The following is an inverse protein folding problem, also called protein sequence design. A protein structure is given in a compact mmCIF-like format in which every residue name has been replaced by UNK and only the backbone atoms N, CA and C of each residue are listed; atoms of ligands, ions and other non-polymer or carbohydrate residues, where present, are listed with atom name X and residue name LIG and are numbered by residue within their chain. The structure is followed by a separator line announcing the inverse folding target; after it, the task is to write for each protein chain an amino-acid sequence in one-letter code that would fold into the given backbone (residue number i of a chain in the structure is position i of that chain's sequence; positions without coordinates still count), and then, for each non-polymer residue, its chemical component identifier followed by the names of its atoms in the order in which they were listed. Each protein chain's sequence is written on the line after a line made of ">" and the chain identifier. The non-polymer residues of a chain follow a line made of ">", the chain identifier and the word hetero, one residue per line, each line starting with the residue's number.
data_IF_517904895440
#
_entry.id   IF_517904895440
#
_cell.length_a   1.000
_cell.length_b   1.000
_cell.length_c   1.000
_cell.angle_alpha   90.00
_cell.angle_beta   90.00
_cell.angle_gamma   90.00
#
_symmetry.space_group_name_H-M   'P 1'
#
loop_
_entity.id
_entity.type
_entity.pdbx_description
1 polymer ?
#
# COMPACT_ATOMS: atom_id res chain seq x y z
N UNK A 1 -76.66 45.38 43.73
CA UNK A 1 -76.33 44.45 42.83
C UNK A 1 -75.76 45.11 41.29
N UNK A 2 -74.62 44.73 41.25
CA UNK A 2 -74.34 44.68 39.56
C UNK A 2 -72.57 44.52 39.76
N UNK A 3 -71.88 43.11 39.52
CA UNK A 3 -70.94 42.44 39.25
C UNK A 3 -70.40 42.32 38.08
N UNK A 4 -68.98 42.60 37.82
CA UNK A 4 -68.18 41.89 36.64
C UNK A 4 -67.93 42.31 35.62
N UNK A 5 -67.05 42.81 34.82
CA UNK A 5 -65.54 42.10 34.42
C UNK A 5 -64.88 42.87 33.72
N UNK A 6 -63.74 42.87 34.20
CA UNK A 6 -62.46 43.27 33.68
C UNK A 6 -61.77 41.66 32.97
N UNK A 7 -62.03 41.64 31.65
CA UNK A 7 -61.21 41.11 30.75
C UNK A 7 -60.07 41.15 30.64
N UNK A 8 -59.09 40.60 30.95
CA UNK A 8 -57.78 40.26 31.57
C UNK A 8 -57.61 39.60 29.99
N UNK A 9 -57.58 39.80 28.76
CA UNK A 9 -56.59 39.25 27.46
C UNK A 9 -55.09 38.52 27.77
N UNK A 10 -55.24 36.64 27.92
CA UNK A 10 -54.13 36.42 28.32
C UNK A 10 -53.35 36.26 26.87
N UNK A 11 -52.87 37.20 26.37
CA UNK A 11 -52.25 37.28 24.84
C UNK A 11 -50.89 36.63 24.76
N UNK A 12 -49.87 36.38 25.87
CA UNK A 12 -48.54 36.05 26.29
C UNK A 12 -47.83 34.70 25.81
N UNK A 13 -49.10 33.64 25.79
CA UNK A 13 -48.48 32.96 25.40
C UNK A 13 -48.30 32.02 24.04
N UNK A 14 -48.92 32.79 22.60
CA UNK A 14 -48.52 32.30 21.45
C UNK A 14 -47.27 32.52 20.92
N UNK A 15 -46.74 33.52 21.24
CA UNK A 15 -45.47 34.36 21.07
C UNK A 15 -44.52 33.19 21.36
N UNK A 16 -44.38 32.79 22.50
CA UNK A 16 -43.52 32.05 23.03
C UNK A 16 -42.73 30.65 22.56
N UNK A 17 -44.23 30.20 22.18
CA UNK A 17 -43.89 29.01 21.60
C UNK A 17 -43.46 28.80 20.45
N UNK A 18 -43.83 30.05 19.23
CA UNK A 18 -43.52 30.20 17.82
C UNK A 18 -41.94 30.48 17.95
N UNK A 19 -41.34 30.92 18.70
CA UNK A 19 -40.10 31.13 18.65
C UNK A 19 -39.15 30.19 19.08
N UNK A 20 -39.66 29.38 19.99
CA UNK A 20 -39.12 28.04 20.48
C UNK A 20 -39.14 26.95 19.13
N UNK A 21 -40.06 26.67 18.70
CA UNK A 21 -40.32 26.08 17.51
C UNK A 21 -39.26 26.03 16.07
N UNK A 22 -39.27 27.76 16.06
CA UNK A 22 -37.90 27.90 15.43
C UNK A 22 -36.82 27.35 15.52
N UNK A 23 -36.39 28.18 16.68
CA UNK A 23 -35.14 27.66 17.17
C UNK A 23 -34.98 25.90 17.31
N UNK A 24 -36.06 25.26 17.39
CA UNK A 24 -36.08 23.81 17.51
C UNK A 24 -35.26 23.09 15.75
N UNK A 25 -36.14 23.64 15.05
CA UNK A 25 -36.12 23.45 13.64
C UNK A 25 -34.89 23.88 13.57
N UNK A 26 -34.47 24.83 13.39
CA UNK A 26 -32.67 25.34 12.98
C UNK A 26 -31.94 24.45 13.40
N UNK A 27 -31.56 23.90 14.90
CA UNK A 27 -31.02 23.26 15.61
C UNK A 27 -30.89 21.88 15.12
N UNK A 28 -32.27 21.33 15.04
CA UNK A 28 -32.46 20.10 14.38
C UNK A 28 -32.04 19.90 13.57
N UNK A 29 -31.98 20.85 12.15
CA UNK A 29 -31.24 21.14 10.78
C UNK A 29 -29.97 20.98 11.17
N UNK A 30 -29.21 22.12 11.80
CA UNK A 30 -28.03 21.59 12.24
C UNK A 30 -27.38 20.36 12.39
N UNK A 31 -27.96 19.39 13.20
CA UNK A 31 -27.49 17.88 14.45
C UNK A 31 -27.66 17.34 12.94
N UNK A 32 -28.78 17.27 11.97
CA UNK A 32 -29.04 16.53 10.90
C UNK A 32 -27.60 16.58 9.95
N UNK A 33 -27.66 17.55 9.57
CA UNK A 33 -26.31 17.41 8.35
C UNK A 33 -24.81 17.52 8.88
N UNK A 34 -24.93 17.76 10.76
CA UNK A 34 -23.53 17.26 11.26
C UNK A 34 -23.60 16.04 11.46
N UNK A 35 -24.35 15.17 11.60
CA UNK A 35 -24.47 14.01 11.62
C UNK A 35 -24.64 13.47 10.18
N UNK A 36 -25.40 13.86 9.45
CA UNK A 36 -24.67 13.23 7.70
C UNK A 36 -23.63 13.26 7.51
N UNK A 37 -22.67 14.41 7.56
CA UNK A 37 -21.02 14.91 7.42
C UNK A 37 -20.42 13.86 7.99
N UNK A 38 -20.93 13.55 9.49
CA UNK A 38 -19.77 12.55 10.32
C UNK A 38 -20.02 11.32 9.99
N UNK A 39 -21.32 10.79 9.57
CA UNK A 39 -21.74 9.27 9.10
C UNK A 39 -20.66 9.34 7.44
N UNK A 40 -20.62 10.19 6.87
CA UNK A 40 -20.13 10.08 5.17
C UNK A 40 -18.49 9.92 6.01
N UNK A 41 -17.89 10.57 6.65
CA UNK A 41 -16.39 10.83 7.00
C UNK A 41 -15.79 9.74 7.75
N UNK A 42 -16.84 9.51 8.52
CA UNK A 42 -16.63 8.32 9.44
C UNK A 42 -16.56 6.51 8.48
N UNK A 43 -17.34 6.45 7.66
CA UNK A 43 -17.06 5.41 6.63
C UNK A 43 -15.99 5.32 5.75
N UNK A 44 -15.48 6.74 5.73
CA UNK A 44 -14.21 7.12 4.56
C UNK A 44 -12.94 7.05 5.32
N UNK A 45 -13.15 7.67 6.88
CA UNK A 45 -11.77 7.17 7.96
C UNK A 45 -11.55 5.82 8.29
N UNK A 46 -12.91 4.93 8.43
CA UNK A 46 -12.27 3.30 8.36
C UNK A 46 -11.96 2.95 7.35
N UNK A 47 -12.22 3.42 6.07
CA UNK A 47 -11.62 2.90 4.50
C UNK A 47 -10.61 3.07 4.33
N UNK A 48 -9.61 4.15 4.89
CA UNK A 48 -8.45 4.48 4.81
C UNK A 48 -7.03 4.49 5.42
N UNK A 49 -7.90 3.81 7.05
CA UNK A 49 -7.18 2.95 8.35
C UNK A 49 -6.08 1.72 7.31
N UNK A 50 -6.35 1.47 5.98
CA UNK A 50 -5.85 0.14 5.58
C UNK A 50 -4.33 0.48 5.11
N UNK A 51 -4.06 1.58 4.34
CA UNK A 51 -2.39 1.63 4.52
C UNK A 51 -1.41 2.05 5.73
N UNK A 52 -2.01 2.46 5.96
CA UNK A 52 -0.68 3.37 7.30
C UNK A 52 -0.66 1.85 8.33
N UNK A 53 -2.19 1.08 8.34
CA UNK A 53 -2.24 -0.10 9.45
C UNK A 53 -1.23 -1.22 8.67
N UNK A 54 -1.50 -1.36 7.24
CA UNK A 54 -0.79 -2.48 7.06
C UNK A 54 0.78 -1.82 7.11
N UNK A 55 1.40 -0.83 6.63
CA UNK A 55 2.79 -0.52 6.79
C UNK A 55 3.49 -1.15 8.16
N UNK A 56 2.37 -0.70 9.38
CA UNK A 56 3.01 -0.65 10.54
C UNK A 56 2.81 -2.57 10.73
N UNK A 57 1.79 -3.19 10.63
CA UNK A 57 1.70 -4.67 10.46
C UNK A 57 2.94 -5.10 9.71
N UNK A 58 2.95 -4.71 8.74
CA UNK A 58 4.35 -5.55 7.55
C UNK A 58 5.64 -5.49 8.16
N UNK A 59 5.39 -4.06 8.55
CA UNK A 59 6.92 -3.72 8.92
C UNK A 59 7.33 -4.47 10.25
N UNK A 60 6.28 -4.98 11.20
CA UNK A 60 6.76 -5.25 12.38
C UNK A 60 6.96 -6.90 11.93
N UNK A 61 6.09 -7.46 11.22
CA UNK A 61 6.91 -8.98 10.82
C UNK A 61 8.02 -8.84 9.99
N UNK A 62 8.55 -7.88 9.32
CA UNK A 62 9.59 -7.78 8.93
C UNK A 62 10.94 -7.71 9.76
N UNK A 63 10.48 -6.72 10.72
CA UNK A 63 11.28 -7.04 11.95
C UNK A 63 11.38 -8.04 12.79
N UNK A 64 10.24 -8.90 12.75
CA UNK A 64 10.42 -10.47 13.34
C UNK A 64 11.37 -11.57 12.54
N UNK A 65 11.03 -11.19 11.62
CA UNK A 65 12.41 -12.10 10.64
C UNK A 65 13.35 -12.03 10.76
N UNK A 66 14.22 -13.24 11.21
CA UNK A 66 15.78 -13.47 11.74
C UNK A 66 16.20 -12.86 10.84
N UNK A 67 15.96 -13.61 9.50
CA UNK A 67 17.42 -13.09 8.24
C UNK A 67 17.36 -11.34 7.97
N UNK A 68 16.08 -10.73 7.86
CA UNK A 68 15.98 -9.50 8.25
C UNK A 68 17.01 -8.69 9.04
N UNK A 69 16.62 -9.26 10.41
CA UNK A 69 17.74 -8.84 11.72
C UNK A 69 19.30 -9.18 12.17
N UNK A 70 19.73 -10.21 10.87
CA UNK A 70 21.06 -10.12 10.43
C UNK A 70 21.45 -9.40 9.52
N UNK A 71 20.78 -8.83 8.74
CA UNK A 71 21.41 -8.06 7.55
C UNK A 71 20.70 -6.14 8.36
N UNK A 72 20.27 -5.98 8.75
CA UNK A 72 19.40 -4.86 9.27
C UNK A 72 20.13 -4.60 10.74
N UNK A 73 19.88 -5.77 11.51
CA UNK A 73 20.53 -5.52 12.94
C UNK A 73 18.98 -5.58 14.02
N UNK A 74 19.15 -5.19 15.18
CA UNK A 74 17.99 -5.47 15.95
C UNK A 74 16.58 -4.44 15.88
N UNK A 75 17.25 -2.96 15.02
CA UNK A 75 16.21 -2.33 15.32
C UNK A 75 15.84 -2.16 13.41
N UNK A 76 15.62 -2.24 12.96
CA UNK A 76 15.16 -2.19 11.47
C UNK A 76 14.23 -0.78 11.31
N UNK A 77 14.12 0.51 10.55
CA UNK A 77 13.34 1.24 10.76
C UNK A 77 12.68 1.49 8.83
N UNK A 78 11.74 1.38 8.92
CA UNK A 78 10.89 1.46 7.52
C UNK A 78 10.60 3.15 7.56
N UNK A 79 10.69 3.80 6.35
CA UNK A 79 10.02 4.47 5.90
C UNK A 79 9.49 4.86 4.27
N UNK A 80 9.10 5.65 3.80
CA UNK A 80 8.10 5.83 2.49
C UNK A 80 9.98 6.41 1.60
N UNK A 81 8.43 6.69 0.44
CA UNK A 81 9.57 7.33 -0.89
C UNK A 81 9.99 8.91 -0.35
N UNK A 82 10.80 9.37 -1.17
CA UNK A 82 11.07 10.90 -0.82
C UNK A 82 10.64 11.62 -1.98
N UNK A 83 9.43 12.90 -1.63
CA UNK A 83 9.44 13.30 -2.51
C UNK A 83 9.81 14.84 -2.97
N UNK A 84 10.45 15.71 -3.73
CA UNK A 84 11.42 16.40 -4.17
C UNK A 84 11.47 17.72 -2.90
N UNK A 85 10.32 18.03 -2.60
CA UNK A 85 9.85 19.39 -1.76
C UNK A 85 10.48 19.22 -0.20
N UNK A 86 12.05 20.27 -0.72
CA UNK A 86 12.12 20.46 0.34
C UNK A 86 11.57 20.79 2.16
N UNK A 87 10.39 21.09 1.99
CA UNK A 87 9.76 21.31 3.15
C UNK A 87 8.65 20.36 3.75
N UNK A 88 8.70 19.41 3.36
CA UNK A 88 7.42 18.31 3.83
C UNK A 88 8.44 16.96 4.38
N UNK A 89 8.84 16.49 5.59
CA UNK A 89 9.48 15.76 6.30
C UNK A 89 8.31 14.59 6.07
N UNK A 90 7.42 14.69 5.72
CA UNK A 90 6.47 13.57 5.31
C UNK A 90 7.18 12.52 4.48
N UNK A 91 7.71 11.14 4.39
CA UNK A 91 7.85 10.65 3.53
C UNK A 91 6.56 9.94 3.42
N UNK A 92 5.65 9.94 2.09
CA UNK A 92 4.64 8.98 1.99
C UNK A 92 5.00 7.69 1.67
N UNK A 93 4.12 6.84 1.98
CA UNK A 93 4.19 5.40 1.77
C UNK A 93 3.22 5.41 0.63
N UNK A 94 4.14 4.87 -0.72
CA UNK A 94 3.99 4.33 -1.67
C UNK A 94 2.90 3.29 -1.73
N UNK A 95 1.90 3.44 -2.13
CA UNK A 95 0.51 2.95 -2.16
C UNK A 95 -0.25 2.41 -3.73
N UNK A 96 -0.63 1.40 -4.10
CA UNK A 96 -1.58 0.97 -4.95
C UNK A 96 -2.81 0.35 -4.89
N UNK A 97 -4.02 0.85 -4.86
CA UNK A 97 -5.47 0.22 -5.02
C UNK A 97 -5.24 -0.43 -6.32
N UNK A 98 -6.21 -1.69 -6.40
CA UNK A 98 -6.28 -2.23 -7.75
C UNK A 98 -7.01 -3.48 -7.67
N UNK A 99 -7.81 -3.88 -8.48
CA UNK A 99 -9.10 -4.73 -8.24
C UNK A 99 -8.34 -6.20 -9.21
N UNK A 100 -8.58 -7.39 -8.44
CA UNK A 100 -8.21 -8.25 -9.09
C UNK A 100 -8.63 -8.55 -9.86
N UNK A 101 -8.61 -9.72 -11.25
CA UNK A 101 -9.24 -10.61 -11.95
C UNK A 101 -10.68 -11.60 -11.75
N UNK A 102 -10.44 -11.88 -10.41
CA UNK A 102 -11.25 -12.08 -9.70
C UNK A 102 -12.35 -11.30 -8.70
N UNK A 103 -12.14 -10.11 -9.33
CA UNK A 103 -13.05 -8.71 -8.18
C UNK A 103 -13.05 -8.59 -6.69
N UNK A 104 -11.55 -8.91 -6.14
CA UNK A 104 -11.35 -8.59 -4.64
C UNK A 104 -10.24 -7.13 -4.73
N UNK A 105 -10.41 -6.56 -3.98
CA UNK A 105 -9.77 -5.15 -3.67
C UNK A 105 -8.61 -5.59 -3.71
N UNK A 106 -7.41 -5.43 -4.18
CA UNK A 106 -5.82 -5.39 -3.90
C UNK A 106 -5.27 -4.57 -3.50
N UNK A 107 -4.67 -4.53 -1.95
CA UNK A 107 -3.80 -2.96 -1.94
C UNK A 107 -2.53 -3.18 -1.74
N UNK A 108 -1.39 -2.72 -2.55
CA UNK A 108 0.09 -3.21 -3.21
C UNK A 108 0.51 -1.79 -2.25
N UNK A 109 1.40 -2.16 -1.30
CA UNK A 109 2.03 -1.24 -0.49
C UNK A 109 4.02 -1.41 -0.88
N UNK A 110 4.65 -0.27 -1.09
CA UNK A 110 5.81 -0.33 -1.49
C UNK A 110 6.69 0.79 -0.35
N UNK A 111 7.72 0.32 0.55
CA UNK A 111 8.17 0.99 1.62
C UNK A 111 9.84 0.79 1.52
N UNK A 112 10.74 1.61 2.27
CA UNK A 112 11.83 0.97 2.40
C UNK A 112 12.13 0.81 4.15
N UNK A 113 13.33 0.09 4.09
CA UNK A 113 14.00 -0.45 5.61
C UNK A 113 15.42 -0.18 5.58
N UNK A 114 16.11 0.27 6.75
CA UNK A 114 17.31 0.01 7.44
C UNK A 114 17.69 -0.08 8.33
N UNK A 115 18.81 -0.24 8.83
CA UNK A 115 19.57 -0.07 10.27
C UNK A 115 19.37 1.33 10.62
N UNK A 116 18.56 1.60 11.59
CA UNK A 116 18.95 2.38 12.86
C UNK A 116 20.43 2.96 12.92
N UNK A 117 21.21 2.40 13.49
CA UNK A 117 22.51 2.64 13.67
C UNK A 117 23.34 2.82 11.97
N UNK A 118 22.75 2.73 11.26
CA UNK A 118 23.36 2.55 9.88
C UNK A 118 24.47 2.26 9.88
N UNK A 119 25.01 1.18 10.29
CA UNK A 119 26.54 0.16 10.29
C UNK A 119 26.10 -0.71 9.08
N UNK A 120 24.81 -0.78 8.25
CA UNK A 120 24.37 -1.69 6.94
C UNK A 120 25.16 -0.73 5.88
N UNK A 121 25.37 -1.29 4.81
CA UNK A 121 25.38 -0.48 3.74
C UNK A 121 24.42 -0.95 2.86
N UNK A 122 23.20 -1.80 3.39
CA UNK A 122 22.29 -2.64 2.46
C UNK A 122 20.73 -1.76 2.67
N UNK A 123 19.81 -1.32 1.53
CA UNK A 123 18.58 -0.97 1.79
C UNK A 123 18.05 -2.23 1.18
N UNK A 124 16.56 -2.50 2.43
CA UNK A 124 15.73 -3.22 2.18
C UNK A 124 14.24 -2.35 1.35
N UNK A 125 14.05 -2.74 0.08
CA UNK A 125 13.09 -2.69 -0.41
C UNK A 125 11.99 -3.58 -0.30
N UNK A 126 10.71 -3.08 1.07
CA UNK A 126 9.78 -4.46 1.18
C UNK A 126 8.36 -3.81 0.39
N UNK A 127 8.12 -5.03 -0.41
CA UNK A 127 6.77 -5.12 -1.15
C UNK A 127 5.96 -5.87 -0.77
N UNK A 128 4.62 -5.30 0.01
CA UNK A 128 3.52 -5.98 0.42
C UNK A 128 2.61 -5.81 -0.69
N UNK A 129 1.86 -6.80 -0.58
CA UNK A 129 0.52 -6.90 -1.70
C UNK A 129 -0.64 -7.80 -0.74
N UNK A 130 -1.69 -6.88 -0.65
CA UNK A 130 -2.88 -8.00 0.10
C UNK A 130 -3.89 -7.83 -0.61
N UNK A 131 -4.73 -8.52 -0.50
CA UNK A 131 -5.96 -9.14 -1.13
C UNK A 131 -7.37 -8.90 0.13
N UNK A 132 -8.44 -7.53 -0.63
CA UNK A 132 -9.34 -8.38 0.36
C UNK A 132 -10.78 -9.24 0.68
N UNK A 133 -10.86 -10.30 1.37
CA UNK A 133 -11.62 -11.43 1.53
C UNK A 133 -13.04 -11.09 1.36
N UNK A 134 -13.81 -11.59 0.29
CA UNK A 134 -15.53 -10.74 -0.14
C UNK A 134 -16.38 -11.54 0.93
N UNK A 135 -15.76 -12.45 1.81
CA UNK A 135 -16.90 -13.61 2.84
C UNK A 135 -16.22 -11.91 4.25
N UNK A 136 -15.58 -11.85 4.47
CA UNK A 136 -15.49 -11.36 5.46
C UNK A 136 -15.12 -9.75 5.28
N UNK A 137 -14.65 -9.51 4.60
CA UNK A 137 -14.16 -7.91 4.28
C UNK A 137 -12.56 -7.71 4.86
N UNK A 138 -12.10 -8.63 5.82
CA UNK A 138 -11.04 -8.27 5.89
C UNK A 138 -9.75 -8.65 4.74
N UNK A 139 -8.41 -7.45 4.97
CA UNK A 139 -7.37 -7.32 4.30
C UNK A 139 -6.39 -8.62 5.08
N UNK A 140 -6.19 -9.63 3.78
CA UNK A 140 -5.38 -11.28 3.50
C UNK A 140 -4.20 -10.53 3.23
N UNK A 141 -2.47 -11.22 3.87
CA UNK A 141 -1.09 -10.83 3.02
C UNK A 141 -1.28 -12.42 2.06
N UNK A 142 -1.32 -11.84 0.58
CA UNK A 142 -0.32 -12.32 -0.33
C UNK A 142 0.88 -12.87 -0.29
N UNK A 143 1.57 -12.01 -0.23
CA UNK A 143 2.92 -12.03 -0.08
C UNK A 143 3.61 -10.70 0.50
N UNK A 144 4.73 -10.31 1.69
CA UNK A 144 5.77 -9.47 1.80
C UNK A 144 6.74 -10.20 1.43
N UNK A 145 7.41 -10.01 0.45
CA UNK A 145 8.99 -9.65 0.24
C UNK A 145 9.75 -8.56 0.23
N UNK A 146 10.61 -8.89 0.35
CA UNK A 146 12.06 -8.01 0.89
C UNK A 146 13.05 -8.25 -0.03
N UNK A 147 13.17 -6.93 -0.70
CA UNK A 147 14.61 -7.34 -2.22
C UNK A 147 15.60 -5.83 -1.38
N UNK A 148 16.65 -6.86 -1.08
CA UNK A 148 17.82 -6.27 -0.89
C UNK A 148 18.77 -5.89 -1.56
N UNK A 149 19.45 -4.53 -1.51
CA UNK A 149 20.23 -3.35 -2.40
C UNK A 149 21.38 -3.33 -1.82
N UNK A 150 22.29 -3.22 -2.13
CA UNK A 150 23.24 -2.54 -2.05
C UNK A 150 24.03 -1.13 -2.50
N UNK A 151 23.72 0.02 -2.40
CA UNK A 151 24.53 0.96 -2.92
C UNK A 151 25.95 1.00 -3.21
N UNK A 152 26.44 0.94 -4.24
CA UNK A 152 27.83 1.46 -4.66
C UNK A 152 28.96 1.94 -3.59
N UNK A 153 29.85 1.88 -3.83
CA UNK A 153 31.21 2.68 -2.31
C UNK A 153 30.88 4.49 -2.95
N UNK A 154 30.31 4.87 -4.14
CA UNK A 154 30.64 5.95 -4.86
C UNK A 154 29.04 6.93 -4.69
N UNK A 155 27.77 5.75 -3.72
CA UNK A 155 26.86 6.07 -3.89
C UNK A 155 26.76 6.02 -1.95
N UNK A 156 27.41 6.02 -1.51
CA UNK A 156 27.26 5.40 0.03
C UNK A 156 27.03 7.54 0.50
N UNK A 157 26.01 7.75 1.03
CA UNK A 157 25.50 9.22 1.49
C UNK A 157 27.28 9.32 2.93
N UNK A 158 27.51 9.61 2.67
CA UNK A 158 28.74 10.05 3.41
C UNK A 158 28.71 11.24 4.42
N UNK A 159 28.47 11.01 5.42
CA UNK A 159 28.12 12.07 6.88
C UNK A 159 26.82 12.96 6.82
N UNK A 160 26.70 12.76 5.62
CA UNK A 160 25.04 13.36 5.39
C UNK A 160 23.73 12.87 5.80
N UNK A 161 22.87 13.59 6.39
CA UNK A 161 21.49 12.86 6.63
C UNK A 161 20.90 12.65 5.46
N UNK A 162 20.26 11.18 5.75
CA UNK A 162 19.77 10.94 4.28
C UNK A 162 18.61 11.62 3.83
N UNK A 163 18.16 12.94 4.25
CA UNK A 163 17.64 14.20 3.69
C UNK A 163 18.63 14.90 2.72
N UNK A 164 19.63 14.54 2.03
CA UNK A 164 20.63 15.08 1.06
C UNK A 164 20.93 13.85 0.13
N UNK A 165 20.08 12.85 0.24
CA UNK A 165 20.20 11.88 -0.93
C UNK A 165 19.53 11.80 -1.80
N UNK A 166 19.63 12.46 -2.93
CA UNK A 166 19.21 13.29 -4.24
C UNK A 166 17.99 12.43 -5.33
N UNK A 167 17.01 12.74 -5.41
CA UNK A 167 16.43 12.02 -6.47
C UNK A 167 16.88 11.00 -7.17
N UNK A 168 18.40 11.62 -7.86
CA UNK A 168 19.24 10.48 -8.42
C UNK A 168 19.36 9.00 -7.70
N UNK A 169 19.34 9.32 -6.61
CA UNK A 169 19.58 8.24 -5.68
C UNK A 169 18.68 6.90 -5.70
N UNK A 170 17.69 7.53 -5.82
CA UNK A 170 16.04 6.70 -5.34
C UNK A 170 15.73 5.96 -6.48
N UNK A 171 15.79 6.94 -7.69
CA UNK A 171 16.29 6.33 -9.27
C UNK A 171 16.90 5.34 -9.33
N UNK A 172 18.24 5.54 -9.48
CA UNK A 172 19.07 4.33 -9.34
C UNK A 172 19.09 3.39 -8.49
N UNK A 173 18.30 3.17 -7.07
CA UNK A 173 17.63 2.27 -6.39
C UNK A 173 17.28 1.40 -7.40
N UNK A 174 15.70 2.19 -7.55
CA UNK A 174 14.64 1.77 -8.31
C UNK A 174 15.40 0.71 -9.54
N UNK A 175 15.74 1.30 -10.27
CA UNK A 175 16.72 0.32 -11.48
C UNK A 175 17.70 -0.47 -11.36
N UNK A 176 18.11 -0.68 -10.10
CA UNK A 176 19.54 -1.69 -9.80
C UNK A 176 18.96 -3.08 -9.76
N UNK A 177 19.71 -4.25 -10.11
CA UNK A 177 19.53 -5.37 -9.20
C UNK A 177 19.63 -5.98 -7.77
N UNK A 178 18.02 -5.87 -7.60
CA UNK A 178 18.63 -6.42 -6.22
C UNK A 178 19.91 -7.80 -5.68
N UNK A 179 20.85 -7.88 -4.80
CA UNK A 179 21.45 -8.85 -4.66
C UNK A 179 20.94 -10.06 -3.88
N UNK A 180 19.87 -9.68 -2.78
CA UNK A 180 18.95 -11.00 -2.17
C UNK A 180 17.94 -10.41 -2.23
N UNK A 181 16.50 -11.39 -2.37
CA UNK A 181 15.47 -11.56 -1.96
C UNK A 181 15.11 -12.64 -1.01
N UNK A 182 14.33 -11.50 0.24
CA UNK A 182 14.28 -12.16 1.50
C UNK A 182 12.66 -12.56 1.14
N UNK A 183 11.61 -13.59 1.31
CA UNK A 183 10.53 -13.88 1.62
C UNK A 183 10.32 -13.76 3.03
N UNK A 184 9.32 -12.58 3.54
CA UNK A 184 8.84 -12.44 4.94
C UNK A 184 7.55 -13.44 5.48
N UNK A 185 6.79 -13.78 4.08
CA UNK A 185 5.39 -14.32 4.06
C UNK A 185 5.01 -14.00 2.89
N UNK A 186 4.61 -15.92 2.68
CA UNK A 186 4.00 -16.09 1.38
C UNK A 186 2.39 -16.98 1.64
N UNK A 187 1.81 -16.44 0.92
CA UNK A 187 1.02 -17.82 1.69
C UNK A 187 0.21 -18.74 0.69
N UNK A 188 0.26 -20.09 0.83
CA UNK A 188 0.10 -20.98 0.27
C UNK A 188 -1.13 -20.92 -1.02
N UNK A 189 -1.80 -19.71 -1.13
CA UNK A 189 -2.74 -19.60 -2.43
C UNK A 189 -2.10 -19.18 -3.22
N UNK A 190 -1.35 -17.85 -2.57
CA UNK A 190 -0.09 -17.09 -3.62
C UNK A 190 0.99 -18.12 -4.48
N UNK A 191 1.86 -18.89 -3.47
CA UNK A 191 2.57 -19.47 -3.98
C UNK A 191 2.16 -20.87 -4.83
N UNK A 192 0.77 -21.02 -5.09
CA UNK A 192 0.37 -22.26 -6.05
C UNK A 192 -0.26 -21.23 -7.21
N UNK A 193 -0.38 -20.08 -7.19
CA UNK A 193 -0.98 -19.20 -8.51
C UNK A 193 0.21 -19.03 -9.42
N UNK A 194 1.58 -18.62 -8.43
CA UNK A 194 2.86 -18.13 -9.04
C UNK A 194 3.39 -19.54 -9.70
N UNK A 195 3.14 -20.58 -9.33
CA UNK A 195 3.56 -21.94 -9.93
C UNK A 195 2.83 -21.65 -10.69
N UNK A 196 1.83 -21.88 -10.65
CA UNK A 196 0.92 -22.06 -11.88
C UNK A 196 1.11 -21.17 -13.56
N UNK A 197 1.58 -19.70 -12.86
CA UNK A 197 1.79 -18.72 -13.99
C UNK A 197 2.89 -19.15 -14.50
N UNK A 198 3.77 -19.52 -14.05
CA UNK A 198 5.39 -20.36 -14.01
C UNK A 198 4.96 -21.44 -15.13
N UNK A 199 3.98 -21.96 -15.02
CA UNK A 199 3.71 -23.70 -15.62
C UNK A 199 3.51 -23.12 -17.00
N UNK A 200 2.49 -21.91 -16.87
CA UNK A 200 1.66 -21.69 -18.21
C UNK A 200 3.02 -20.85 -18.80
N UNK A 201 3.56 -19.59 -18.30
CA UNK A 201 4.58 -19.41 -18.90
C UNK A 201 5.86 -20.19 -19.45
N UNK A 202 6.05 -21.39 -19.08
CA UNK A 202 7.07 -22.55 -19.64
C UNK A 202 6.06 -22.77 -20.91
N UNK A 203 4.73 -23.13 -20.58
CA UNK A 203 4.26 -23.47 -21.60
C UNK A 203 3.62 -22.48 -23.25
N UNK A 204 3.87 -21.80 -22.98
CA UNK A 204 3.57 -20.36 -23.92
C UNK A 204 4.93 -20.17 -24.52
N UNK A 205 6.36 -20.48 -23.69
CA UNK A 205 7.72 -20.54 -24.50
C UNK A 205 7.64 -21.85 -25.68
N UNK A 206 7.43 -23.15 -25.02
CA UNK A 206 7.18 -24.12 -26.27
C UNK A 206 5.87 -23.70 -27.55
N UNK A 207 5.65 -23.30 -27.11
CA UNK A 207 4.07 -22.84 -28.29
C UNK A 207 4.53 -22.00 -29.22
N UNK A 208 5.94 -20.60 -29.16
CA UNK A 208 6.21 -20.00 -29.91
C UNK A 208 7.27 -20.60 -30.73
N UNK A 209 8.22 -21.44 -30.05
CA UNK A 209 9.33 -22.41 -30.65
C UNK A 209 9.04 -23.26 -31.48
N UNK A 210 7.71 -23.59 -31.76
CA UNK A 210 7.07 -24.51 -32.80
C UNK A 210 6.79 -23.95 -33.77
N UNK A 211 6.32 -22.43 -33.95
CA UNK A 211 5.95 -21.85 -35.44
C UNK A 211 7.23 -21.66 -36.17
N UNK A 212 7.32 -22.91 -36.84
CA UNK A 212 8.66 -23.63 -37.87
C UNK A 212 8.13 -22.13 -38.98
N UNK A 213 8.72 -21.64 -40.03
CA UNK A 213 9.36 -21.38 -41.19
C UNK A 213 7.42 -22.02 -41.86
N UNK A 214 7.71 -21.47 -42.72
CA UNK A 214 5.73 -21.58 -43.76
C UNK A 214 6.12 -23.27 -44.63
N UNK A 215 7.40 -23.41 -45.08
CA UNK A 215 8.06 -24.40 -45.79
C UNK A 215 8.53 -25.67 -45.03
N UNK A 216 8.33 -26.03 -43.80
CA UNK A 216 7.97 -27.32 -43.34
C UNK A 216 9.32 -28.08 -43.00
N UNK A 217 10.33 -27.41 -42.88
CA UNK A 217 12.01 -28.08 -42.83
C UNK A 217 11.53 -27.79 -41.29
N UNK A 218 11.75 -28.91 -40.85
CA UNK A 218 11.78 -29.33 -38.70
C UNK A 218 13.54 -29.79 -38.81
N UNK A 219 13.92 -30.36 -39.90
CA UNK A 219 15.62 -31.05 -39.32
C UNK A 219 16.47 -30.01 -39.94
N UNK A 220 17.05 -28.70 -39.66
CA UNK A 220 17.90 -28.31 -40.33
C UNK A 220 18.74 -27.37 -39.16
N UNK A 221 19.11 -28.27 -37.85
CA UNK A 221 19.86 -28.04 -36.89
C UNK A 221 20.80 -28.93 -36.41
N UNK A 222 21.17 -29.98 -37.06
CA UNK A 222 22.72 -30.99 -36.66
C UNK A 222 23.26 -31.00 -37.86
N UNK A 223 24.35 -30.33 -38.14
CA UNK A 223 25.41 -30.84 -39.36
C UNK A 223 26.67 -30.95 -38.67
N UNK A 224 27.54 -31.26 -38.31
CA UNK A 224 28.35 -32.11 -37.33
C UNK A 224 29.67 -32.23 -38.68
N UNK A 225 29.96 -31.09 -39.12
CA UNK A 225 30.94 -30.90 -39.97
C UNK A 225 31.60 -29.61 -40.17
N UNK A 226 32.29 -29.35 -39.43
CA UNK A 226 33.26 -27.94 -38.99
C UNK A 226 34.60 -28.18 -37.84
N UNK A 227 35.27 -29.29 -38.20
CA UNK A 227 36.11 -29.61 -37.03
C UNK A 227 37.09 -30.16 -38.14
N UNK A 228 38.23 -30.00 -37.94
CA UNK A 228 39.75 -29.73 -38.58
C UNK A 228 39.50 -29.26 -40.30
N UNK A 229 40.13 -29.34 -40.59
CA UNK A 229 41.62 -28.72 -40.55
C UNK A 229 42.01 -26.89 -40.66
#
# INVERSE_FOLDING_TARGET
>A
HRSNSTFAGNSGRGAQIASTLGNTLIIGSVVSLFGYIMYTLYEDLLADDGVTRVYNESLDLVRANPQIRELFGASAVGFGQTTSSRRHRQRTITHHKSVDAKGRQRLFVEYYVTDSKRSSPCIGVVKADLSQSKGTGAWDYNYIIVDVHQPADNMKVSGATQSDAGESFWSQLHNSKPIGRIEVLVTDEFAREIKLADSQRRNQRFSTVGKGTPDGSWFSVLHPSTWRK
#
